data_IF_780101834240
#
_entry.id   IF_780101834240
#
_cell.length_a   1.000
_cell.length_b   1.000
_cell.length_c   1.000
_cell.angle_alpha   90.00
_cell.angle_beta   90.00
_cell.angle_gamma   90.00
#
_symmetry.space_group_name_H-M   'P 1'
#
loop_
_entity.id
_entity.type
_entity.pdbx_description
1 polymer ?
#
# COMPACT_ATOMS: atom_id res chain seq x y z
N UNK A 1 -7.21 -1.84 -15.19
CA UNK A 1 -6.51 -2.35 -14.24
C UNK A 1 -7.77 -2.22 -12.97
N UNK A 2 -8.00 -3.37 -12.32
CA UNK A 2 -8.87 -2.97 -10.69
C UNK A 2 -7.64 -3.94 -9.73
N UNK A 3 -8.40 -3.34 -8.65
CA UNK A 3 -7.90 -4.78 -7.30
C UNK A 3 -9.25 -5.32 -7.17
N UNK A 4 -8.82 -6.67 -7.39
CA UNK A 4 -9.47 -7.83 -6.77
C UNK A 4 -9.03 -8.48 -5.70
N UNK A 5 -8.50 -8.06 -4.61
CA UNK A 5 -8.46 -7.93 -3.42
C UNK A 5 -8.16 -6.99 -2.69
N UNK A 6 -9.01 -6.09 -2.10
CA UNK A 6 -9.01 -5.10 -0.87
C UNK A 6 -7.62 -5.05 -0.49
N UNK A 7 -6.62 -4.03 -0.52
CA UNK A 7 -5.44 -4.01 0.79
C UNK A 7 -5.61 -4.09 2.47
N UNK A 8 -5.23 -4.88 2.67
CA UNK A 8 -4.51 -5.34 4.04
C UNK A 8 -3.64 -5.41 4.60
N UNK A 9 -3.37 -5.46 6.05
CA UNK A 9 -2.08 -5.21 6.70
C UNK A 9 -1.93 -6.59 7.19
N UNK A 10 -1.24 -6.68 6.08
CA UNK A 10 0.01 -8.18 6.68
C UNK A 10 0.26 -8.75 7.85
N UNK A 11 1.54 -7.49 8.22
CA UNK A 11 2.02 -7.73 9.37
C UNK A 11 2.48 -6.13 9.84
N UNK A 12 2.26 -5.92 11.21
CA UNK A 12 2.59 -4.39 11.89
C UNK A 12 3.54 -4.31 12.72
N UNK A 13 4.75 -3.79 12.89
CA UNK A 13 5.20 -3.30 14.13
C UNK A 13 5.13 -3.02 14.65
N UNK A 14 6.10 -1.72 15.61
CA UNK A 14 6.39 -0.50 16.28
C UNK A 14 6.53 0.95 15.23
N UNK A 15 7.77 0.23 14.10
CA UNK A 15 8.38 1.29 13.60
C UNK A 15 7.94 1.10 12.30
N UNK A 16 6.96 -0.09 11.84
CA UNK A 16 7.05 -0.54 10.58
C UNK A 16 5.79 -1.15 10.33
N UNK A 17 5.28 -1.11 9.26
CA UNK A 17 4.16 -1.93 9.02
C UNK A 17 4.08 -2.20 7.27
N UNK A 18 3.27 -3.66 6.78
CA UNK A 18 3.35 -4.52 5.50
C UNK A 18 2.13 -4.28 5.46
N UNK A 19 1.46 -3.53 3.87
CA UNK A 19 0.72 -3.56 3.17
C UNK A 19 1.01 -4.28 1.59
N UNK A 20 0.14 -5.38 1.98
CA UNK A 20 -0.56 -6.21 0.63
C UNK A 20 -2.10 -5.90 -0.20
N UNK A 21 -2.05 -5.97 -1.16
CA UNK A 21 -3.27 -6.04 -2.13
C UNK A 21 -3.14 -6.95 -3.16
N UNK A 22 -4.09 -6.98 -4.32
CA UNK A 22 -3.76 -7.95 -5.49
C UNK A 22 -5.32 -7.50 -6.45
N UNK A 23 -4.29 -7.23 -7.68
CA UNK A 23 -5.19 -6.95 -8.84
C UNK A 23 -5.13 -7.21 -9.90
N UNK A 24 -5.68 -7.21 -11.12
CA UNK A 24 -6.38 -8.06 -12.23
C UNK A 24 -4.91 -8.07 -12.96
N UNK A 25 -3.88 -7.28 -13.24
CA UNK A 25 -2.74 -7.35 -13.81
C UNK A 25 -1.71 -6.75 -13.12
N UNK A 26 -0.69 -6.80 -13.70
CA UNK A 26 0.92 -6.06 -13.12
C UNK A 26 0.62 -4.75 -13.06
N UNK A 27 1.84 -3.88 -12.32
CA UNK A 27 1.41 -2.72 -11.69
C UNK A 27 2.75 -2.06 -10.59
N UNK A 28 2.33 -0.83 -10.70
CA UNK A 28 2.59 0.42 -9.46
C UNK A 28 2.42 -0.63 -8.52
N UNK A 29 3.56 -0.29 -7.01
CA UNK A 29 2.95 -0.69 -5.72
C UNK A 29 3.15 0.65 -4.54
N UNK A 30 2.33 1.59 -4.80
CA UNK A 30 2.14 2.74 -4.34
C UNK A 30 1.14 2.47 -3.34
N UNK A 31 1.67 3.28 -1.86
CA UNK A 31 0.74 3.33 -0.46
C UNK A 31 0.87 5.01 -0.32
N UNK A 32 -0.19 5.65 -0.15
CA UNK A 32 -0.15 6.72 0.55
C UNK A 32 -0.36 6.68 1.74
N UNK A 33 -0.15 7.04 2.89
CA UNK A 33 -0.42 7.22 4.36
C UNK A 33 -0.12 8.31 5.31
N UNK A 34 -0.93 8.20 6.17
CA UNK A 34 -0.54 9.37 7.10
C UNK A 34 -1.39 9.35 8.58
N UNK A 35 -1.39 10.51 9.55
CA UNK A 35 -1.39 10.19 11.12
C UNK A 35 -3.48 10.70 10.59
N UNK A 36 -3.47 11.52 9.72
CA UNK A 36 -4.85 12.23 9.06
C UNK A 36 -5.12 11.29 8.01
N UNK A 37 -6.61 10.44 8.22
CA UNK A 37 -7.83 10.29 7.23
C UNK A 37 -7.95 10.83 6.34
N UNK A 38 -7.70 12.29 6.21
CA UNK A 38 -8.14 13.51 4.71
C UNK A 38 -6.91 13.66 4.46
N UNK A 39 -5.25 13.57 5.28
CA UNK A 39 -4.20 14.14 4.43
C UNK A 39 -3.47 13.17 4.86
N UNK A 40 -2.98 12.04 3.48
CA UNK A 40 -1.95 11.37 3.06
C UNK A 40 -0.85 11.41 2.64
N UNK A 41 -0.58 12.41 3.55
CA UNK A 41 0.63 13.26 2.55
C UNK A 41 2.16 12.50 2.50
N UNK A 42 2.35 11.28 3.41
CA UNK A 42 2.92 10.46 3.14
C UNK A 42 3.42 9.35 2.23
N UNK A 43 4.30 8.74 1.33
CA UNK A 43 4.18 8.05 0.03
C UNK A 43 5.31 6.75 0.42
N UNK A 44 4.76 5.46 0.41
CA UNK A 44 5.75 4.61 0.48
C UNK A 44 5.53 3.24 -0.97
N UNK A 45 6.60 2.96 -1.39
CA UNK A 45 6.15 2.12 -3.01
C UNK A 45 7.68 0.85 -2.73
N UNK A 46 7.08 -0.06 -3.09
CA UNK A 46 8.11 -1.62 -3.30
C UNK A 46 8.92 -1.13 -4.84
N UNK A 47 10.26 -1.69 -4.61
CA UNK A 47 10.57 -1.63 -5.85
C UNK A 47 9.41 -2.47 -6.85
N UNK A 48 9.75 -2.26 -8.07
CA UNK A 48 8.76 -3.04 -9.27
C UNK A 48 9.89 -4.36 -9.10
N UNK A 49 8.47 -5.49 -9.14
CA UNK A 49 9.71 -6.76 -8.82
C UNK A 49 9.90 -6.59 -10.65
N UNK A 50 10.67 -7.21 -10.90
CA UNK A 50 11.36 -7.57 -12.20
C UNK A 50 10.35 -8.74 -12.80
N UNK A 51 9.68 -8.97 -13.23
CA UNK A 51 8.36 -9.64 -13.52
C UNK A 51 6.78 -9.14 -13.97
N UNK A 52 6.30 -8.41 -14.68
CA UNK A 52 5.65 -7.32 -15.75
C UNK A 52 3.72 -8.56 -15.18
N UNK A 53 4.00 -9.23 -14.52
CA UNK A 53 2.75 -9.93 -14.28
C UNK A 53 2.79 -9.88 -12.76
N UNK A 54 3.37 -9.60 -11.77
CA UNK A 54 2.58 -9.60 -10.37
C UNK A 54 1.81 -8.94 -9.86
N UNK A 55 0.47 -9.19 -9.87
CA UNK A 55 -0.58 -8.90 -9.24
C UNK A 55 -0.98 -9.27 -8.04
N UNK A 56 0.21 -9.91 -7.37
CA UNK A 56 0.27 -9.77 -5.99
C UNK A 56 1.07 -8.68 -5.53
N UNK A 57 0.60 -7.64 -4.88
CA UNK A 57 1.62 -6.21 -4.64
C UNK A 57 1.89 -6.33 -2.80
N UNK A 58 2.95 -6.18 -2.51
CA UNK A 58 3.48 -6.12 -1.24
C UNK A 58 4.43 -4.48 -1.23
N UNK A 59 4.07 -4.14 -0.11
CA UNK A 59 4.56 -2.57 0.14
C UNK A 59 5.25 -2.61 1.63
N UNK A 60 6.45 -2.34 1.88
CA UNK A 60 6.54 -2.47 3.57
C UNK A 60 6.94 -1.35 3.37
N UNK A 61 6.37 -0.09 4.51
CA UNK A 61 6.50 1.54 5.46
C UNK A 61 7.15 1.03 6.62
N UNK A 62 8.18 2.08 6.67
CA UNK A 62 9.23 1.95 7.89
C UNK A 62 9.24 3.73 8.22
N UNK A 63 10.02 3.55 9.71
CA UNK A 63 9.75 5.31 9.85
C UNK A 63 8.32 5.79 11.14
N UNK A 64 7.90 4.69 10.96
CA UNK A 64 5.88 4.92 11.47
C UNK A 64 6.51 5.15 13.53
N UNK A 65 6.13 5.88 13.83
CA UNK A 65 5.89 5.86 15.30
C UNK A 65 4.89 4.85 16.21
N UNK A 66 4.89 4.67 17.16
CA UNK A 66 4.52 3.48 17.76
C UNK A 66 3.56 3.69 18.57
N UNK A 67 2.40 3.04 18.59
CA UNK A 67 1.30 3.05 19.67
C UNK A 67 0.72 3.74 18.19
N UNK A 68 0.48 4.00 17.29
CA UNK A 68 0.34 5.53 16.46
C UNK A 68 -0.82 5.25 15.29
N UNK A 69 -2.31 5.73 15.76
CA UNK A 69 -3.10 4.93 13.92
C UNK A 69 -2.48 5.92 13.17
N UNK A 70 -2.47 5.13 11.86
CA UNK A 70 -2.19 5.37 10.68
C UNK A 70 -3.25 5.29 9.46
N UNK A 71 -3.89 6.01 8.86
CA UNK A 71 -4.38 5.97 7.78
C UNK A 71 -3.58 5.15 6.57
N UNK A 72 -4.36 5.13 5.39
CA UNK A 72 -3.84 4.74 4.28
C UNK A 72 -4.46 4.70 3.09
N UNK A 73 -4.26 4.68 1.89
CA UNK A 73 -5.05 4.02 0.54
C UNK A 73 -3.39 3.55 -0.40
N UNK A 74 -4.22 2.44 -1.18
CA UNK A 74 -3.20 2.05 -1.79
C UNK A 74 -3.42 2.55 -3.64
N UNK A 75 -2.14 2.68 -4.36
CA UNK A 75 -2.55 2.75 -5.81
C UNK A 75 -1.50 2.08 -6.34
N UNK A 76 -2.22 1.39 -7.40
CA UNK A 76 -1.15 0.88 -8.75
C UNK A 76 -1.84 1.43 -9.54
N UNK A 77 -0.45 1.82 -10.27
CA UNK A 77 -0.43 2.59 -11.60
C UNK A 77 -0.43 1.44 -12.99
N UNK A 78 -0.21 2.12 -14.00
CA UNK A 78 0.17 0.86 -15.07
C UNK A 78 0.94 -0.14 -15.26
N UNK A 79 0.71 -1.45 -15.60
CA UNK A 79 1.41 -2.47 -15.81
C UNK A 79 0.76 -2.33 -17.29
N UNK A 80 1.77 -2.44 -18.39
CA UNK A 80 1.58 -2.78 -19.69
C UNK A 80 0.89 -1.73 -20.60
N UNK A 81 1.52 -0.48 -19.80
CA UNK A 81 1.23 0.64 -20.73
C UNK A 81 -0.61 1.03 -21.01
N UNK A 82 -1.75 0.16 -20.59
CA UNK A 82 -2.90 0.07 -20.47
C UNK A 82 -3.81 1.56 -20.17
N UNK A 83 -2.62 2.56 -19.61
CA UNK A 83 -3.92 4.22 -19.39
C UNK A 83 -4.41 3.54 -18.13
N UNK A 84 -4.51 2.90 -17.23
CA UNK A 84 -5.23 2.52 -16.29
C UNK A 84 -4.66 2.22 -14.43
N UNK A 85 -5.06 3.25 -13.97
CA UNK A 85 -4.63 2.81 -12.24
C UNK A 85 -5.89 2.32 -11.32
N UNK A 86 -5.60 2.07 -10.36
CA UNK A 86 -6.19 1.57 -9.51
C UNK A 86 -6.19 2.04 -8.44
N UNK A 87 -7.07 2.66 -7.08
CA UNK A 87 -6.92 3.28 -5.94
C UNK A 87 -8.27 2.27 -5.27
N UNK A 88 -7.59 1.84 -3.48
CA UNK A 88 -8.62 1.82 -2.70
C UNK A 88 -9.05 2.77 -2.12
N UNK A 89 -10.15 2.29 -1.75
CA UNK A 89 -10.93 3.68 -0.32
C UNK A 89 -9.72 3.63 0.98
N UNK A 90 -10.13 4.34 1.49
CA UNK A 90 -8.93 4.80 3.01
C UNK A 90 -9.27 3.41 3.81
N UNK A 91 -8.07 2.67 4.41
CA UNK A 91 -7.71 1.40 5.43
C UNK A 91 -6.96 2.64 6.35
N UNK A 92 -7.24 1.56 7.48
CA UNK A 92 -6.50 2.29 8.50
C UNK A 92 -5.49 1.08 9.58
N UNK A 93 -4.66 1.43 10.39
CA UNK A 93 -3.59 0.63 11.05
C UNK A 93 -3.66 1.17 12.33
N UNK A 94 -3.15 0.74 13.29
CA UNK A 94 -2.30 1.05 14.74
C UNK A 94 -0.89 0.44 14.68
N UNK A 95 0.17 1.35 14.85
CA UNK A 95 1.37 0.52 15.27
C UNK A 95 1.56 0.12 16.92
N UNK A 96 1.93 -1.23 17.07
CA UNK A 96 2.78 -1.79 17.94
C UNK A 96 3.23 -0.98 19.57
N UNK A 97 2.58 -1.24 20.49
CA UNK A 97 3.76 -0.43 20.86
C UNK A 97 5.19 -1.41 21.53
N UNK A 98 6.11 -0.05 21.85
CA UNK A 98 7.65 -0.28 21.94
C UNK A 98 7.41 -1.78 23.01
#
# INVERSE_FOLDING_TARGET
MQITQAPSVARVGDTWAVVTWTTNAGGSSVVHYGTDANNLSQVAQAQYAQGANETRHRVRITGLQPNTNYYFTVDSGEGQGTGTSAASTVSQFTTKPQ
#
